data_IF_790337184433
#
_entry.id   IF_790337184433
#
_cell.length_a   1.000
_cell.length_b   1.000
_cell.length_c   1.000
_cell.angle_alpha   90.00
_cell.angle_beta   90.00
_cell.angle_gamma   90.00
#
_symmetry.space_group_name_H-M   'P 1'
#
loop_
_entity.id
_entity.type
_entity.pdbx_description
1 polymer ?
#
# COMPACT_ATOMS: atom_id res chain seq x y z
N UNK A 1 -13.75 65.99 -14.09
CA UNK A 1 -13.56 65.29 -13.60
C UNK A 1 -13.26 64.89 -13.39
N UNK A 2 -13.22 63.91 -13.38
CA UNK A 2 -13.16 62.45 -13.17
C UNK A 2 -12.88 61.70 -13.28
N UNK A 3 -12.98 61.13 -12.56
CA UNK A 3 -12.62 60.92 -13.29
C UNK A 3 -12.33 59.51 -12.69
N UNK A 4 -12.44 59.42 -12.81
CA UNK A 4 -11.78 58.24 -12.59
C UNK A 4 -11.49 57.13 -12.28
N UNK A 5 -11.28 57.20 -11.90
CA UNK A 5 -11.56 55.72 -11.40
C UNK A 5 -10.94 54.49 -11.69
N UNK A 6 -10.64 54.00 -11.38
CA UNK A 6 -10.53 52.93 -11.19
C UNK A 6 -10.21 52.26 -11.05
N UNK A 7 -10.17 51.81 -10.56
CA UNK A 7 -10.07 50.96 -10.05
C UNK A 7 -9.47 49.67 -10.05
N UNK A 8 -9.29 49.32 -9.85
CA UNK A 8 -8.78 48.39 -9.87
C UNK A 8 -9.00 47.16 -9.59
N UNK A 9 -9.04 46.50 -9.60
CA UNK A 9 -9.53 45.81 -9.26
C UNK A 9 -8.56 44.92 -9.13
N UNK A 10 -7.96 44.53 -8.64
CA UNK A 10 -7.68 43.71 -8.61
C UNK A 10 -7.46 42.35 -8.78
N UNK A 11 -7.80 41.76 -8.66
CA UNK A 11 -7.77 40.36 -8.84
C UNK A 11 -7.25 39.42 -7.95
N UNK A 12 -7.20 39.60 -7.49
CA UNK A 12 -6.65 38.19 -6.81
C UNK A 12 -7.11 36.98 -7.24
N UNK A 13 -6.23 36.68 -7.22
CA UNK A 13 -6.24 35.19 -7.50
C UNK A 13 -6.28 34.54 -6.21
N UNK A 14 -5.80 34.33 -5.96
CA UNK A 14 -5.54 33.27 -5.58
C UNK A 14 -5.66 32.40 -5.62
N UNK A 15 -5.18 31.49 -5.73
CA UNK A 15 -4.93 30.71 -5.89
C UNK A 15 -4.98 29.20 -5.57
N UNK A 16 -5.05 29.00 -5.37
CA UNK A 16 -5.46 28.19 -4.67
C UNK A 16 -4.82 27.23 -4.84
N UNK A 17 -4.04 26.79 -4.71
CA UNK A 17 -3.65 25.74 -4.95
C UNK A 17 -3.57 24.55 -4.13
N UNK A 18 -3.97 24.41 -4.31
CA UNK A 18 -3.63 23.42 -3.64
C UNK A 18 -3.12 22.47 -3.15
N UNK A 19 -2.96 22.11 -2.63
CA UNK A 19 -1.68 21.31 -1.92
C UNK A 19 -1.49 20.57 -2.48
N UNK A 20 -0.96 20.30 -3.59
CA UNK A 20 -1.20 19.19 -3.63
C UNK A 20 -0.23 18.26 -3.11
N UNK A 21 0.07 18.02 -2.28
CA UNK A 21 0.65 17.22 -1.28
C UNK A 21 0.28 16.98 -0.67
N UNK A 22 -0.68 17.50 -0.44
CA UNK A 22 -1.41 16.78 -0.07
C UNK A 22 -1.87 15.81 0.26
N UNK A 23 -1.35 15.18 -0.71
CA UNK A 23 -1.98 14.21 -1.48
C UNK A 23 -1.17 12.61 -0.95
N UNK A 24 -0.38 13.40 -0.40
CA UNK A 24 0.16 12.14 0.09
C UNK A 24 -0.39 11.73 0.75
N UNK A 25 -1.06 11.48 0.99
CA UNK A 25 -1.97 10.41 2.36
C UNK A 25 -2.72 9.90 1.56
N UNK A 26 -2.60 8.98 1.11
CA UNK A 26 -3.60 8.01 0.11
C UNK A 26 -3.42 6.89 1.32
N UNK A 27 -4.41 6.48 1.75
CA UNK A 27 -4.41 5.36 2.60
C UNK A 27 -3.61 4.23 2.17
N UNK A 28 -3.64 3.35 3.13
CA UNK A 28 -2.72 1.89 2.58
C UNK A 28 -3.65 1.25 2.03
N UNK A 29 -2.67 0.66 1.33
CA UNK A 29 -3.86 -0.65 0.18
C UNK A 29 -4.02 -1.62 1.26
N UNK A 30 -5.17 -1.76 1.58
CA UNK A 30 -5.68 -3.01 2.18
C UNK A 30 -6.21 -4.33 1.37
N UNK A 31 -5.66 -5.81 1.87
CA UNK A 31 -6.60 -6.73 1.04
C UNK A 31 -7.18 -7.58 2.72
N UNK A 32 -8.05 -8.23 2.02
CA UNK A 32 -9.04 -8.70 2.73
C UNK A 32 -8.66 -10.49 2.73
N UNK A 33 -8.31 -10.88 3.79
CA UNK A 33 -7.39 -12.21 3.93
C UNK A 33 -8.30 -13.46 3.64
N UNK A 34 -9.80 -13.08 3.67
CA UNK A 34 -10.82 -14.15 3.56
C UNK A 34 -10.97 -14.31 1.55
N UNK A 35 -10.30 -13.26 0.79
CA UNK A 35 -10.28 -13.15 -0.36
C UNK A 35 -8.89 -13.60 -1.05
N UNK A 36 -8.00 -13.95 -0.06
CA UNK A 36 -6.76 -14.53 -1.08
C UNK A 36 -6.97 -16.19 -1.38
N UNK A 37 -6.09 -16.12 -2.27
CA UNK A 37 -6.78 -17.65 -3.05
C UNK A 37 -5.36 -18.71 -2.97
N UNK A 38 -4.41 -17.92 -2.82
CA UNK A 38 -3.15 -18.23 -2.43
C UNK A 38 -2.08 -17.55 -2.54
N UNK A 39 -0.23 -17.67 -1.81
CA UNK A 39 -0.22 -16.78 -1.49
C UNK A 39 1.81 -17.60 -2.54
N UNK A 40 2.44 -16.60 -2.37
CA UNK A 40 3.79 -17.73 -3.11
C UNK A 40 5.14 -16.41 -2.64
N UNK A 41 5.83 -17.36 -2.48
CA UNK A 41 7.15 -16.21 -1.48
C UNK A 41 8.43 -16.90 -2.88
N UNK A 42 8.79 -16.32 -3.73
CA UNK A 42 9.54 -16.19 -5.01
C UNK A 42 11.15 -15.99 -4.00
N UNK A 43 11.18 -15.45 -2.75
CA UNK A 43 12.28 -14.79 -2.33
C UNK A 43 12.33 -14.47 -1.20
N UNK A 44 13.34 -14.39 -0.28
CA UNK A 44 12.63 -14.20 1.60
C UNK A 44 12.31 -12.64 1.60
N UNK A 45 11.94 -11.82 0.45
CA UNK A 45 11.73 -10.71 0.86
C UNK A 45 10.04 -10.27 0.06
N UNK A 46 9.70 -10.94 -0.76
CA UNK A 46 8.34 -11.06 -1.44
C UNK A 46 7.00 -11.72 -0.92
N UNK A 47 6.43 -11.59 -1.06
CA UNK A 47 4.56 -12.40 -1.43
C UNK A 47 4.14 -11.98 -2.47
N UNK A 48 3.26 -13.42 -2.93
CA UNK A 48 2.91 -12.76 -4.35
C UNK A 48 1.43 -13.33 -3.49
N UNK A 49 0.27 -12.36 -3.61
CA UNK A 49 -0.84 -12.76 -3.32
C UNK A 49 -1.80 -13.03 -4.54
N UNK A 50 -2.23 -14.15 -4.52
CA UNK A 50 -3.24 -14.77 -5.63
C UNK A 50 -4.87 -14.23 -4.97
N UNK A 51 -5.33 -13.31 -5.96
CA UNK A 51 -6.94 -12.88 -4.87
C UNK A 51 -7.94 -13.77 -5.37
N UNK A 52 -8.96 -14.30 -5.11
CA UNK A 52 -10.18 -15.04 -5.90
C UNK A 52 -11.01 -14.15 -6.69
N UNK A 53 -10.86 -12.80 -6.79
CA UNK A 53 -11.11 -12.42 -7.85
C UNK A 53 -10.19 -12.32 -9.16
N UNK A 54 -8.99 -12.71 -8.85
CA UNK A 54 -7.97 -12.94 -10.15
C UNK A 54 -7.33 -11.51 -10.24
N UNK A 55 -7.04 -10.68 -9.45
CA UNK A 55 -6.45 -10.06 -9.13
C UNK A 55 -4.65 -10.71 -8.11
N UNK A 56 -3.73 -9.73 -8.76
CA UNK A 56 -2.63 -10.15 -8.28
C UNK A 56 -2.07 -9.40 -7.93
N UNK A 57 -1.41 -9.43 -6.31
CA UNK A 57 -0.67 -8.53 -5.60
C UNK A 57 0.47 -8.66 -5.54
N UNK A 58 1.84 -7.66 -5.56
CA UNK A 58 3.26 -8.61 -4.40
C UNK A 58 3.64 -7.21 -3.65
N UNK A 59 4.01 -7.69 -2.42
CA UNK A 59 4.22 -7.30 -1.13
C UNK A 59 5.64 -7.58 -1.61
N UNK A 60 6.32 -6.26 -0.85
CA UNK A 60 7.65 -6.25 -0.64
C UNK A 60 8.05 -5.89 0.77
N UNK A 61 8.60 -6.95 1.59
CA UNK A 61 8.27 -6.26 2.73
C UNK A 61 9.70 -5.80 3.62
N UNK A 62 9.48 -4.79 4.24
CA UNK A 62 10.38 -3.93 4.33
C UNK A 62 11.76 -4.31 5.05
N UNK A 63 11.98 -5.65 5.11
CA UNK A 63 13.35 -6.25 5.42
C UNK A 63 13.46 -7.73 5.08
N UNK A 64 14.23 -8.30 5.00
CA UNK A 64 14.77 -9.97 4.42
C UNK A 64 14.46 -10.06 5.47
N UNK A 65 13.33 -11.13 5.53
CA UNK A 65 12.53 -12.36 5.90
C UNK A 65 13.04 -13.32 6.17
N UNK A 66 13.69 -14.19 7.28
CA UNK A 66 14.95 -15.39 6.82
C UNK A 66 13.95 -16.26 6.72
N UNK A 67 14.41 -17.37 5.77
CA UNK A 67 13.61 -18.64 5.63
C UNK A 67 11.84 -18.59 5.34
N UNK A 68 11.73 -16.90 4.68
CA UNK A 68 10.54 -16.82 3.96
C UNK A 68 10.35 -17.68 2.72
N UNK A 69 11.04 -18.08 2.01
CA UNK A 69 10.65 -18.52 0.66
C UNK A 69 10.61 -20.38 0.63
N UNK A 70 11.52 -20.78 2.29
CA UNK A 70 10.86 -21.85 2.29
C UNK A 70 10.08 -22.57 3.38
N UNK A 71 9.51 -21.38 3.83
CA UNK A 71 8.48 -22.02 5.08
C UNK A 71 7.28 -21.33 5.28
N UNK A 72 6.34 -22.38 6.11
CA UNK A 72 5.65 -21.34 5.27
C UNK A 72 5.29 -20.09 6.71
N UNK A 73 4.26 -19.14 6.45
CA UNK A 73 4.17 -18.23 7.09
C UNK A 73 2.70 -18.17 7.71
N UNK A 74 2.02 -17.21 8.21
CA UNK A 74 0.94 -16.74 8.82
C UNK A 74 1.35 -15.19 8.66
N UNK A 75 -0.45 -14.40 8.70
CA UNK A 75 -0.81 -13.31 8.64
C UNK A 75 -0.79 -12.85 10.18
N UNK A 76 -0.16 -11.96 10.63
CA UNK A 76 -0.54 -11.41 12.38
C UNK A 76 -1.72 -10.61 11.67
N UNK A 77 -2.74 -10.51 12.34
CA UNK A 77 -3.92 -9.29 11.93
C UNK A 77 -4.43 -8.89 13.12
N UNK A 78 -4.34 -7.63 13.48
CA UNK A 78 -4.88 -6.94 14.71
C UNK A 78 -6.49 -6.73 14.53
N UNK A 79 -7.43 -6.84 13.60
CA UNK A 79 -8.10 -6.39 13.56
C UNK A 79 -8.99 -6.89 13.09
N UNK A 80 -9.99 -8.03 12.90
CA UNK A 80 -10.74 -8.37 11.38
C UNK A 80 -9.86 -9.01 10.21
N UNK A 81 -9.77 -9.05 8.89
CA UNK A 81 -9.73 -9.82 8.05
C UNK A 81 -8.89 -8.97 7.63
N UNK A 82 -8.17 -7.76 7.66
CA UNK A 82 -7.60 -6.74 6.75
C UNK A 82 -5.85 -6.69 6.63
N UNK A 83 -5.46 -6.93 6.04
CA UNK A 83 -4.25 -7.06 6.08
C UNK A 83 -3.61 -6.38 5.30
N UNK A 84 -2.72 -4.82 6.09
CA UNK A 84 -2.42 -3.46 4.97
C UNK A 84 -1.24 -3.40 4.93
N UNK A 85 -0.89 -2.57 3.91
CA UNK A 85 0.34 -2.63 3.53
C UNK A 85 0.86 -1.86 4.80
N UNK A 86 2.28 -1.89 5.27
CA UNK A 86 3.12 -1.03 6.06
C UNK A 86 2.44 -1.03 7.44
N UNK A 87 1.47 -1.81 7.59
CA UNK A 87 0.70 -1.87 8.94
C UNK A 87 0.57 -3.31 9.35
N UNK A 88 0.58 -4.06 8.94
CA UNK A 88 0.62 -5.69 9.47
C UNK A 88 2.12 -6.29 9.12
N UNK A 89 1.69 -7.19 9.57
CA UNK A 89 3.27 -8.80 10.31
C UNK A 89 2.39 -9.95 9.36
N UNK A 90 3.98 -10.27 9.52
CA UNK A 90 4.03 -11.73 8.81
C UNK A 90 4.66 -12.75 10.23
N UNK A 91 4.05 -13.89 10.30
CA UNK A 91 5.37 -14.88 10.75
C UNK A 91 5.78 -15.84 10.15
N UNK A 92 7.37 -16.25 10.45
CA UNK A 92 7.52 -17.31 9.83
C UNK A 92 7.53 -18.39 10.95
N UNK A 93 6.66 -19.37 10.47
CA UNK A 93 6.36 -20.15 11.35
C UNK A 93 7.39 -21.16 12.25
N UNK A 94 8.04 -21.56 11.19
CA UNK A 94 9.30 -22.09 11.71
C UNK A 94 10.29 -21.18 12.47
N UNK A 95 10.56 -20.05 12.20
CA UNK A 95 11.44 -19.49 12.62
C UNK A 95 10.92 -18.57 13.91
N UNK A 96 9.69 -18.52 13.75
CA UNK A 96 8.85 -17.60 14.67
C UNK A 96 9.31 -16.44 14.54
N UNK A 97 10.07 -15.74 13.18
CA UNK A 97 10.71 -14.27 12.90
C UNK A 97 8.92 -13.59 12.78
N UNK A 98 9.14 -12.42 12.83
CA UNK A 98 8.08 -11.46 12.32
C UNK A 98 8.31 -9.98 11.32
N UNK A 99 7.75 -10.45 10.61
CA UNK A 99 8.55 -9.41 9.01
C UNK A 99 7.14 -8.76 8.93
N UNK A 100 7.70 -7.25 8.80
CA UNK A 100 6.82 -6.44 8.29
C UNK A 100 6.10 -6.27 7.13
N UNK A 101 4.79 -6.42 6.56
CA UNK A 101 4.90 -6.20 5.16
C UNK A 101 5.08 -4.64 4.82
N UNK A 102 5.63 -4.66 3.30
CA UNK A 102 5.55 -3.34 2.83
C UNK A 102 4.51 -2.65 2.13
N UNK A 103 5.03 -2.17 0.72
CA UNK A 103 3.77 -1.69 -0.32
C UNK A 103 3.34 -2.52 -1.19
N UNK A 104 1.68 -2.68 -1.13
CA UNK A 104 1.62 -3.47 -2.49
C UNK A 104 1.58 -3.30 -3.24
N UNK A 105 1.66 -3.87 -4.67
CA UNK A 105 2.20 -3.36 -5.25
C UNK A 105 1.10 -4.41 -6.83
N UNK A 106 0.10 -3.85 -7.78
CA UNK A 106 -0.35 -5.07 -8.54
C UNK A 106 0.67 -5.43 -9.35
N UNK A 107 0.52 -6.73 -10.11
CA UNK A 107 1.00 -7.53 -10.52
C UNK A 107 0.38 -7.92 -12.23
N UNK A 108 0.62 -7.01 -13.15
CA UNK A 108 0.20 -7.28 -14.11
C UNK A 108 0.40 -8.36 -15.27
N UNK A 109 -0.88 -9.35 -15.46
CA UNK A 109 -0.32 -10.31 -16.29
C UNK A 109 0.04 -10.07 -17.33
N UNK A 110 0.52 -10.65 -17.76
CA UNK A 110 1.26 -10.42 -19.44
C UNK A 110 0.94 -11.32 -20.18
N UNK A 111 0.58 -11.81 -20.77
CA UNK A 111 -0.31 -13.07 -21.29
C UNK A 111 -0.30 -12.45 -22.50
#
# INVERSE_FOLDING_TARGET
MNLGLPFAVTAILLASWAPANAQSAAPPTCLNVSNIQRSETPDDRTIIFHMRDGKVWRNRLKTVCPMLRTSPFTQVLRSGDLMCANQQTIQVTQTGSTCMLGDFTPVISER
#
